data_IF_589133967947
#
_entry.id   IF_589133967947
#
_cell.length_a   1.000
_cell.length_b   1.000
_cell.length_c   1.000
_cell.angle_alpha   90.00
_cell.angle_beta   90.00
_cell.angle_gamma   90.00
#
_symmetry.space_group_name_H-M   'P 1'
#
loop_
_entity.id
_entity.type
_entity.pdbx_description
1 polymer ?
#
# COMPACT_ATOMS: atom_id res chain seq x y z
N UNK A 1 1.72 11.92 -28.13
CA UNK A 1 0.04 10.97 -28.61
C UNK A 1 0.83 9.07 -28.41
N UNK A 2 1.06 8.72 -27.23
CA UNK A 2 1.79 7.46 -27.02
C UNK A 2 0.26 6.28 -26.98
N UNK A 3 0.29 5.68 -27.69
CA UNK A 3 -0.25 4.60 -28.07
C UNK A 3 -0.26 3.45 -26.66
N UNK A 4 -1.42 3.43 -25.72
CA UNK A 4 -1.22 2.47 -25.26
C UNK A 4 -2.22 1.37 -25.41
N UNK A 5 -1.64 0.26 -25.74
CA UNK A 5 -2.33 -0.96 -26.66
C UNK A 5 -3.03 -1.61 -25.26
N UNK A 6 -4.49 -2.38 -25.61
CA UNK A 6 -5.16 -2.82 -24.85
C UNK A 6 -4.32 -3.44 -23.31
N UNK A 7 -5.11 -3.19 -22.21
CA UNK A 7 -4.91 -3.62 -20.92
C UNK A 7 -5.00 -4.78 -21.14
N UNK A 8 -4.63 -5.59 -21.03
CA UNK A 8 -4.74 -7.35 -20.50
C UNK A 8 -5.66 -7.12 -19.16
N UNK A 9 -6.58 -6.94 -18.95
CA UNK A 9 -7.14 -7.28 -17.67
C UNK A 9 -7.00 -8.92 -17.23
N UNK A 10 -6.00 -9.50 -16.18
CA UNK A 10 -5.56 -10.70 -15.95
C UNK A 10 -6.42 -11.12 -14.71
N UNK A 11 -7.26 -11.75 -14.86
CA UNK A 11 -8.36 -12.11 -14.13
C UNK A 11 -7.62 -13.62 -13.00
N UNK A 12 -6.32 -13.25 -12.34
CA UNK A 12 -5.78 -14.20 -11.16
C UNK A 12 -5.48 -13.44 -10.18
N UNK A 13 -5.76 -14.46 -8.96
CA UNK A 13 -5.48 -14.14 -7.77
C UNK A 13 -3.84 -14.17 -7.96
N UNK A 14 -3.28 -13.10 -7.91
CA UNK A 14 -1.50 -12.87 -7.01
C UNK A 14 -0.62 -12.38 -8.29
N UNK A 15 -1.29 -11.78 -9.78
CA UNK A 15 -0.19 -11.34 -10.43
C UNK A 15 -0.45 -9.79 -10.50
N UNK A 16 0.17 -8.98 -10.71
CA UNK A 16 -0.51 -7.56 -10.71
C UNK A 16 0.60 -7.08 -12.38
N UNK A 17 0.05 -6.10 -12.72
CA UNK A 17 0.26 -5.76 -14.11
C UNK A 17 1.51 -5.86 -14.57
N UNK A 18 2.23 -4.49 -13.43
CA UNK A 18 3.78 -3.98 -13.63
C UNK A 18 4.42 -5.18 -13.57
N UNK A 19 4.57 -6.18 -11.98
CA UNK A 19 4.96 -7.37 -12.43
C UNK A 19 5.23 -8.43 -12.90
N UNK A 20 3.79 -8.31 -14.36
CA UNK A 20 4.06 -9.17 -15.12
C UNK A 20 4.83 -8.48 -16.41
N UNK A 21 4.56 -7.56 -16.72
CA UNK A 21 5.56 -7.01 -17.87
C UNK A 21 6.82 -6.71 -17.58
N UNK A 22 7.51 -6.50 -16.05
CA UNK A 22 9.02 -6.95 -16.19
C UNK A 22 9.48 -8.41 -16.46
N UNK A 23 8.45 -9.39 -15.39
CA UNK A 23 8.58 -10.18 -16.18
C UNK A 23 8.55 -10.72 -17.53
N UNK A 24 8.07 -10.28 -18.49
CA UNK A 24 7.96 -10.43 -19.83
C UNK A 24 8.80 -10.00 -20.93
N UNK A 25 9.56 -8.88 -20.07
CA UNK A 25 10.66 -7.85 -20.93
C UNK A 25 11.72 -8.53 -20.86
N UNK A 26 12.46 -9.49 -19.53
CA UNK A 26 13.56 -9.70 -19.13
C UNK A 26 13.68 -11.51 -19.59
N UNK A 27 15.07 -11.69 -20.06
CA UNK A 27 15.53 -12.41 -20.91
C UNK A 27 15.83 -14.07 -20.38
N UNK A 28 16.35 -13.31 -19.15
CA UNK A 28 16.54 -14.96 -17.86
C UNK A 28 16.25 -14.75 -17.03
N UNK A 29 15.51 -16.11 -16.32
CA UNK A 29 15.67 -16.16 -14.90
C UNK A 29 16.11 -17.80 -14.26
N UNK A 30 15.87 -17.34 -13.46
CA UNK A 30 16.77 -18.62 -11.93
C UNK A 30 15.39 -19.07 -11.68
N UNK A 31 14.95 -20.87 -12.07
CA UNK A 31 14.72 -21.71 -11.93
C UNK A 31 14.64 -22.35 -10.70
N UNK A 32 14.10 -22.31 -9.71
CA UNK A 32 13.82 -23.02 -8.76
C UNK A 32 13.51 -23.93 -8.32
N UNK A 33 14.01 -25.32 -7.69
CA UNK A 33 12.74 -26.90 -8.07
C UNK A 33 13.58 -27.37 -6.83
N UNK A 34 12.45 -28.29 -6.14
CA UNK A 34 13.39 -29.52 -5.07
C UNK A 34 13.07 -31.12 -5.40
N UNK A 35 13.61 -31.83 -4.76
CA UNK A 35 13.11 -33.20 -5.16
C UNK A 35 12.28 -33.68 -3.87
N UNK A 36 11.92 -34.88 -3.84
CA UNK A 36 11.11 -35.38 -3.05
C UNK A 36 11.37 -35.56 -1.36
N UNK A 37 12.87 -35.15 -1.34
CA UNK A 37 13.51 -34.75 0.09
C UNK A 37 13.76 -33.39 0.22
N UNK A 38 13.22 -32.70 -0.39
CA UNK A 38 12.89 -31.14 -0.15
C UNK A 38 14.42 -30.34 -0.87
N UNK A 39 15.54 -31.21 -1.50
CA UNK A 39 16.62 -30.64 -1.63
C UNK A 39 16.24 -29.77 -2.66
N UNK A 40 16.73 -28.51 -2.84
CA UNK A 40 16.82 -27.54 -3.34
C UNK A 40 17.91 -27.20 -4.81
N UNK A 41 17.11 -26.97 -5.91
CA UNK A 41 18.16 -26.73 -7.10
C UNK A 41 17.31 -25.41 -8.10
N UNK A 42 18.52 -24.98 -7.91
CA UNK A 42 18.80 -23.51 -9.09
C UNK A 42 19.05 -24.11 -9.87
N UNK A 43 18.91 -23.83 -11.31
CA UNK A 43 19.43 -23.08 -12.46
C UNK A 43 18.94 -22.05 -13.23
N UNK A 44 20.00 -21.43 -13.79
CA UNK A 44 19.55 -20.06 -15.13
C UNK A 44 18.76 -21.08 -16.16
N UNK A 45 17.78 -20.40 -16.87
CA UNK A 45 16.94 -20.48 -17.64
C UNK A 45 16.60 -19.42 -18.68
N UNK A 46 16.03 -19.75 -19.76
CA UNK A 46 14.93 -18.55 -20.16
C UNK A 46 13.93 -18.75 -20.30
N UNK A 47 13.19 -18.27 -20.73
CA UNK A 47 11.59 -18.75 -20.37
C UNK A 47 10.86 -17.43 -21.56
N UNK A 48 9.55 -17.95 -21.93
CA UNK A 48 8.45 -16.52 -22.40
C UNK A 48 7.66 -16.61 -21.23
N UNK A 49 7.15 -15.41 -21.09
CA UNK A 49 5.63 -14.98 -20.26
C UNK A 49 4.57 -14.74 -21.38
N UNK A 50 3.78 -15.59 -21.32
CA UNK A 50 2.31 -15.93 -22.25
C UNK A 50 1.31 -15.55 -21.14
N UNK A 51 0.00 -15.34 -22.03
CA UNK A 51 -1.36 -15.43 -21.86
C UNK A 51 -2.02 -17.05 -22.84
N UNK A 52 -2.56 -17.88 -21.67
CA UNK A 52 -2.92 -18.81 -22.37
C UNK A 52 -4.41 -18.72 -21.76
N UNK A 53 -5.31 -19.35 -22.02
CA UNK A 53 -6.88 -19.46 -21.72
C UNK A 53 -6.98 -18.39 -20.97
N UNK A 54 -6.72 -17.24 -21.35
CA UNK A 54 -6.78 -16.10 -19.91
C UNK A 54 -5.94 -16.37 -18.65
N UNK A 55 -5.20 -17.31 -18.91
CA UNK A 55 -4.46 -16.87 -17.46
C UNK A 55 -3.07 -16.54 -17.56
N UNK A 56 -1.81 -16.25 -16.94
CA UNK A 56 -0.67 -16.21 -16.80
C UNK A 56 0.31 -17.04 -16.71
N UNK A 57 1.10 -17.75 -17.61
CA UNK A 57 1.80 -18.58 -17.84
C UNK A 57 3.16 -18.53 -17.82
N UNK A 58 3.90 -19.23 -17.58
CA UNK A 58 5.54 -18.79 -17.51
C UNK A 58 5.94 -20.48 -18.50
N UNK A 59 6.53 -20.15 -19.76
CA UNK A 59 6.67 -21.12 -20.85
C UNK A 59 8.62 -21.71 -20.68
N UNK A 60 8.87 -22.94 -20.45
CA UNK A 60 10.77 -22.60 -20.47
C UNK A 60 10.52 -24.02 -21.31
N UNK A 61 11.48 -23.86 -22.67
CA UNK A 61 12.02 -24.83 -23.46
C UNK A 61 13.39 -25.48 -22.81
N UNK A 62 12.29 -26.81 -23.36
CA UNK A 62 13.75 -28.06 -22.92
C UNK A 62 14.68 -27.81 -24.20
N UNK A 63 15.68 -27.62 -24.37
CA UNK A 63 16.10 -27.25 -25.79
C UNK A 63 16.95 -28.31 -26.23
N UNK A 64 17.88 -28.48 -27.82
CA UNK A 64 18.73 -29.76 -27.77
C UNK A 64 20.13 -29.83 -27.94
N UNK A 65 20.48 -28.73 -26.83
CA UNK A 65 21.54 -28.75 -26.24
C UNK A 65 22.35 -30.31 -25.65
N UNK A 66 23.49 -31.04 -25.96
CA UNK A 66 23.90 -32.40 -25.66
C UNK A 66 23.42 -32.71 -24.13
N UNK A 67 22.44 -32.85 -23.33
CA UNK A 67 22.08 -33.10 -22.22
C UNK A 67 22.22 -34.57 -22.61
N UNK A 68 22.05 -35.41 -23.07
CA UNK A 68 21.38 -36.86 -23.26
C UNK A 68 19.54 -36.56 -23.23
N UNK A 69 19.24 -37.57 -22.96
CA UNK A 69 17.81 -37.71 -22.69
C UNK A 69 16.83 -36.54 -21.49
N UNK A 70 15.99 -35.76 -21.84
CA UNK A 70 15.14 -34.50 -21.39
C UNK A 70 14.73 -34.89 -20.37
N UNK A 71 14.02 -36.06 -20.10
CA UNK A 71 13.21 -36.49 -18.11
C UNK A 71 14.80 -37.20 -17.86
N UNK A 72 15.63 -37.19 -18.06
CA UNK A 72 16.77 -36.99 -16.99
C UNK A 72 17.15 -35.56 -16.29
N UNK A 73 17.09 -34.71 -17.02
CA UNK A 73 17.78 -33.35 -16.42
C UNK A 73 16.84 -33.78 -14.79
N UNK A 74 17.65 -33.10 -13.95
CA UNK A 74 17.21 -32.69 -12.18
C UNK A 74 16.02 -32.03 -12.19
N UNK A 75 15.66 -30.75 -12.91
CA UNK A 75 14.97 -29.94 -12.75
C UNK A 75 13.58 -30.42 -13.33
N UNK A 76 13.72 -31.57 -14.08
CA UNK A 76 12.59 -32.32 -14.57
C UNK A 76 11.84 -33.45 -13.68
N UNK A 77 12.80 -34.05 -13.44
CA UNK A 77 12.31 -34.96 -12.20
C UNK A 77 12.02 -34.20 -11.29
N UNK A 78 12.34 -33.23 -10.73
CA UNK A 78 12.10 -32.69 -9.61
C UNK A 78 11.04 -31.96 -9.58
N UNK A 79 10.07 -31.55 -10.84
CA UNK A 79 8.77 -31.21 -10.86
C UNK A 79 7.88 -32.04 -11.33
N UNK A 80 8.62 -33.27 -11.81
CA UNK A 80 7.33 -34.54 -12.24
C UNK A 80 7.12 -35.50 -9.75
N UNK A 81 8.34 -35.43 -9.28
CA UNK A 81 7.48 -34.64 -7.83
C UNK A 81 7.43 -34.36 -7.09
N UNK A 82 7.36 -32.88 -7.47
CA UNK A 82 7.26 -31.91 -6.47
C UNK A 82 6.82 -30.77 -7.69
N UNK A 83 5.64 -30.76 -8.11
CA UNK A 83 5.47 -29.65 -9.29
C UNK A 83 5.59 -27.56 -8.18
N UNK A 84 5.88 -27.82 -7.88
CA UNK A 84 5.58 -26.29 -6.76
C UNK A 84 7.16 -25.58 -6.93
N UNK A 85 7.31 -24.46 -7.76
CA UNK A 85 8.62 -23.82 -8.15
C UNK A 85 8.61 -22.72 -7.86
N UNK A 86 9.55 -22.21 -7.69
CA UNK A 86 10.14 -20.41 -7.90
C UNK A 86 10.72 -19.81 -8.88
N UNK A 87 10.64 -18.90 -9.84
CA UNK A 87 10.85 -18.56 -10.86
C UNK A 87 11.62 -17.12 -10.43
N UNK A 88 12.64 -16.80 -10.11
CA UNK A 88 13.16 -15.65 -9.83
C UNK A 88 13.67 -14.71 -11.01
N UNK A 89 13.13 -13.72 -11.65
CA UNK A 89 13.76 -12.90 -12.48
C UNK A 89 14.27 -11.17 -11.70
N UNK A 90 15.35 -11.07 -12.11
CA UNK A 90 15.94 -9.93 -11.49
C UNK A 90 17.20 -9.11 -12.23
N UNK A 91 17.36 -8.03 -11.93
CA UNK A 91 18.30 -7.29 -12.90
C UNK A 91 19.01 -6.81 -11.53
N UNK A 92 20.35 -6.93 -12.20
CA UNK A 92 21.33 -6.57 -10.83
C UNK A 92 22.35 -4.93 -11.96
N UNK A 93 21.84 -3.88 -11.01
CA UNK A 93 23.08 -2.50 -11.57
C UNK A 93 23.90 -2.12 -10.14
N UNK A 94 24.45 -1.48 -10.72
CA UNK A 94 25.53 -0.86 -9.26
C UNK A 94 24.97 0.49 -9.00
N UNK A 95 24.12 0.96 -9.55
CA UNK A 95 23.24 1.82 -8.93
C UNK A 95 22.41 0.71 -8.80
N UNK A 96 21.93 0.78 -7.34
CA UNK A 96 20.84 0.25 -6.20
C UNK A 96 19.76 1.27 -6.69
N UNK A 97 19.72 1.95 -6.99
CA UNK A 97 17.86 2.32 -7.40
C UNK A 97 17.31 1.52 -8.53
N UNK A 98 18.08 0.74 -9.52
CA UNK A 98 17.75 -0.12 -10.42
C UNK A 98 18.03 -1.49 -10.16
N UNK A 99 18.17 -1.85 -9.45
CA UNK A 99 18.30 -3.30 -8.96
C UNK A 99 16.65 -3.60 -8.73
N UNK A 100 16.12 -4.10 -9.43
CA UNK A 100 14.76 -5.11 -9.54
C UNK A 100 15.24 -6.79 -9.81
N UNK A 101 13.65 -7.09 -8.69
CA UNK A 101 13.57 -8.68 -8.69
C UNK A 101 12.17 -8.83 -8.76
N UNK A 102 11.81 -9.81 -9.38
CA UNK A 102 10.35 -10.57 -9.51
C UNK A 102 10.94 -11.93 -9.59
N UNK A 103 9.91 -12.15 -8.08
CA UNK A 103 9.92 -13.99 -7.48
C UNK A 103 8.34 -14.22 -7.90
N UNK A 104 8.14 -15.32 -8.96
CA UNK A 104 6.76 -15.57 -9.76
C UNK A 104 7.42 -17.24 -8.76
N UNK A 105 6.30 -17.37 -8.20
CA UNK A 105 5.86 -18.60 -7.88
C UNK A 105 4.74 -19.67 -8.38
N UNK A 106 4.30 -21.01 -8.51
CA UNK A 106 3.28 -21.43 -9.42
C UNK A 106 3.91 -23.09 -9.37
N UNK A 107 2.76 -23.73 -9.97
CA UNK A 107 2.68 -25.46 -10.29
C UNK A 107 3.28 -25.47 -11.48
N UNK A 108 4.06 -25.93 -11.63
CA UNK A 108 5.21 -26.65 -12.92
C UNK A 108 4.43 -27.96 -13.41
N UNK A 109 4.03 -28.41 -14.93
CA UNK A 109 3.96 -29.40 -15.67
C UNK A 109 4.78 -29.40 -16.98
N UNK A 110 5.12 -30.90 -17.05
CA UNK A 110 5.93 -31.17 -18.82
C UNK A 110 4.17 -31.04 -19.36
N UNK A 111 4.02 -30.09 -20.67
CA UNK A 111 3.26 -30.28 -21.49
C UNK A 111 4.42 -31.07 -22.83
N UNK A 112 3.84 -32.23 -23.13
CA UNK A 112 4.37 -32.81 -24.50
C UNK A 112 3.87 -32.30 -25.76
N UNK A 113 4.52 -32.75 -26.46
CA UNK A 113 4.03 -32.68 -28.02
C UNK A 113 2.62 -32.57 -28.23
N UNK A 114 1.95 -32.16 -28.71
CA UNK A 114 0.72 -31.83 -29.02
C UNK A 114 -0.45 -31.88 -27.65
N UNK A 115 -0.04 -31.47 -26.43
CA UNK A 115 -0.77 -31.54 -25.17
C UNK A 115 -1.21 -29.71 -25.26
N UNK A 116 -2.27 -29.71 -24.59
CA UNK A 116 -2.69 -28.36 -24.69
C UNK A 116 -2.11 -27.18 -24.22
N UNK A 117 -1.63 -25.93 -24.87
CA UNK A 117 -0.42 -24.90 -24.59
C UNK A 117 0.84 -25.13 -25.01
N UNK A 118 1.10 -26.43 -25.59
CA UNK A 118 2.55 -26.57 -26.21
C UNK A 118 2.92 -25.94 -27.55
N UNK A 119 2.09 -26.14 -28.15
CA UNK A 119 1.90 -25.11 -29.38
C UNK A 119 2.70 -23.53 -29.34
N UNK A 120 1.66 -22.96 -28.22
CA UNK A 120 1.28 -21.78 -28.23
C UNK A 120 2.73 -21.31 -27.27
N UNK A 121 3.11 -22.45 -26.23
CA UNK A 121 4.88 -21.75 -25.62
C UNK A 121 5.82 -22.38 -26.19
N UNK A 122 5.75 -22.90 -27.49
CA UNK A 122 7.19 -23.09 -28.18
C UNK A 122 6.54 -21.53 -29.17
N UNK A 123 5.55 -21.24 -30.01
CA UNK A 123 5.77 -20.25 -30.31
C UNK A 123 6.36 -18.50 -29.92
N UNK A 124 5.69 -18.91 -28.57
CA UNK A 124 5.91 -17.93 -27.73
C UNK A 124 7.63 -17.87 -27.23
N UNK A 125 7.92 -18.89 -27.22
CA UNK A 125 9.81 -19.03 -26.86
C UNK A 125 9.97 -18.31 -28.06
N UNK A 126 9.83 -19.14 -29.42
CA UNK A 126 10.94 -18.32 -30.80
C UNK A 126 10.53 -16.85 -30.81
N UNK A 127 9.33 -16.20 -30.69
CA UNK A 127 8.92 -14.96 -30.84
C UNK A 127 10.26 -14.49 -30.04
N UNK A 128 10.41 -14.66 -28.83
CA UNK A 128 10.83 -14.01 -27.39
C UNK A 128 13.09 -14.22 -28.07
N UNK A 129 13.08 -15.46 -28.82
CA UNK A 129 14.78 -16.05 -28.14
C UNK A 129 14.69 -16.17 -29.69
N UNK A 130 15.33 -15.89 -31.10
CA UNK A 130 14.92 -16.13 -32.15
C UNK A 130 16.17 -17.31 -33.06
N UNK A 131 17.37 -17.60 -31.61
CA UNK A 131 17.94 -18.53 -31.73
C UNK A 131 16.91 -20.12 -31.93
N UNK A 132 16.13 -20.01 -31.25
CA UNK A 132 15.09 -21.08 -31.09
C UNK A 132 14.03 -21.04 -32.27
N UNK A 133 14.12 -20.57 -33.71
CA UNK A 133 13.74 -20.36 -34.76
C UNK A 133 14.61 -21.55 -35.95
N UNK A 134 15.95 -22.36 -35.19
CA UNK A 134 16.56 -23.29 -36.18
C UNK A 134 16.83 -24.32 -34.92
N UNK A 135 15.96 -24.24 -33.74
CA UNK A 135 15.44 -25.80 -32.91
C UNK A 135 14.57 -26.39 -33.16
N UNK A 136 14.82 -28.23 -32.95
CA UNK A 136 13.60 -28.97 -33.15
C UNK A 136 12.66 -28.61 -31.86
N UNK A 137 11.94 -27.98 -31.27
CA UNK A 137 11.35 -27.46 -30.12
C UNK A 137 10.16 -28.42 -29.97
N UNK A 138 9.57 -28.47 -31.35
CA UNK A 138 8.23 -29.11 -31.40
C UNK A 138 8.10 -30.60 -30.76
N UNK A 139 9.47 -31.25 -31.28
CA UNK A 139 9.01 -32.76 -30.59
C UNK A 139 10.48 -33.33 -29.23
N UNK A 140 10.48 -31.95 -28.63
CA UNK A 140 10.25 -32.36 -26.87
C UNK A 140 9.75 -31.27 -26.08
N UNK A 141 9.32 -31.59 -24.93
CA UNK A 141 8.54 -31.21 -24.35
C UNK A 141 8.48 -29.72 -23.87
N UNK A 142 7.60 -29.04 -23.04
CA UNK A 142 7.82 -27.69 -22.62
C UNK A 142 7.80 -27.62 -21.13
N UNK A 143 8.61 -27.15 -20.37
CA UNK A 143 8.04 -27.22 -18.51
C UNK A 143 6.93 -25.89 -18.96
N UNK A 144 5.61 -26.07 -18.10
CA UNK A 144 4.90 -25.08 -18.02
C UNK A 144 4.12 -24.54 -16.70
N UNK A 145 4.42 -23.17 -15.94
CA UNK A 145 4.32 -22.97 -14.66
C UNK A 145 3.22 -22.22 -14.55
N UNK A 146 1.98 -22.80 -14.23
CA UNK A 146 0.56 -22.12 -13.88
C UNK A 146 0.42 -21.44 -12.57
N UNK A 147 -0.73 -20.74 -12.43
CA UNK A 147 -1.51 -20.65 -11.18
C UNK A 147 -0.78 -19.89 -10.63
N UNK A 148 0.07 -18.62 -11.01
CA UNK A 148 0.97 -17.67 -10.83
C UNK A 148 0.77 -16.99 -9.54
N UNK A 149 1.58 -16.46 -8.70
CA UNK A 149 1.42 -15.68 -7.60
C UNK A 149 3.22 -14.60 -7.92
N UNK A 150 3.14 -13.22 -7.71
CA UNK A 150 4.57 -12.80 -7.92
C UNK A 150 4.76 -11.87 -6.83
N UNK A 151 5.86 -11.52 -6.23
CA UNK A 151 6.58 -10.83 -5.15
C UNK A 151 7.42 -10.21 -5.92
N UNK A 152 7.32 -8.57 -6.04
CA UNK A 152 7.66 -7.69 -6.84
C UNK A 152 8.99 -6.73 -5.34
N UNK A 153 9.90 -6.74 -6.20
CA UNK A 153 11.03 -5.82 -5.29
C UNK A 153 11.97 -4.80 -6.37
N UNK A 154 11.72 -3.45 -5.92
CA UNK A 154 12.51 -3.01 -6.55
C UNK A 154 13.60 -2.12 -5.53
N UNK A 155 15.10 -2.06 -6.10
CA UNK A 155 15.82 -0.91 -5.19
C UNK A 155 15.00 0.24 -5.68
N UNK A 156 14.59 0.61 -4.49
CA UNK A 156 14.77 2.60 -4.35
C UNK A 156 15.86 2.51 -3.94
N UNK A 157 16.60 3.15 -4.55
CA UNK A 157 17.90 4.45 -4.22
C UNK A 157 17.52 3.90 -2.68
N UNK A 158 18.41 3.43 -2.34
CA UNK A 158 18.58 3.79 -0.34
C UNK A 158 19.36 5.10 -0.63
N UNK A 159 19.07 6.51 -1.05
CA UNK A 159 18.78 7.95 -1.50
C UNK A 159 17.47 7.43 -2.56
N UNK A 160 16.69 7.60 -2.35
CA UNK A 160 15.76 9.05 -3.15
C UNK A 160 16.82 9.62 -3.26
N UNK A 161 17.67 10.53 -4.47
CA UNK A 161 18.50 11.66 -4.10
C UNK A 161 17.88 12.69 -2.90
N UNK A 162 18.12 12.87 -1.81
CA UNK A 162 17.69 13.22 -0.71
C UNK A 162 16.41 14.64 -1.57
N UNK A 163 15.53 14.24 -1.54
CA UNK A 163 14.69 15.46 -2.33
C UNK A 163 14.95 16.34 -2.22
N UNK A 164 15.46 16.96 -3.22
CA UNK A 164 16.24 18.08 -3.40
C UNK A 164 15.23 19.20 -2.06
N UNK A 165 16.46 19.53 -1.08
CA UNK A 165 15.61 20.06 0.04
C UNK A 165 14.65 21.23 0.04
N UNK A 166 13.31 21.01 0.34
CA UNK A 166 12.67 22.60 0.23
C UNK A 166 12.64 23.51 0.50
N UNK A 167 13.40 24.51 -0.40
CA UNK A 167 13.89 26.36 0.59
C UNK A 167 12.98 26.36 2.15
N UNK A 168 13.82 26.84 2.52
CA UNK A 168 13.32 27.34 4.27
C UNK A 168 11.84 28.18 3.96
N UNK A 169 11.91 29.15 3.16
CA UNK A 169 10.65 29.46 2.69
C UNK A 169 9.47 28.91 2.12
N UNK A 170 9.59 27.84 1.72
CA UNK A 170 8.58 26.79 0.74
C UNK A 170 7.92 26.23 2.17
N UNK A 171 9.08 25.79 3.22
CA UNK A 171 8.57 24.67 4.17
C UNK A 171 7.71 25.89 4.98
N UNK A 172 8.34 27.18 5.68
CA UNK A 172 8.40 27.86 6.10
C UNK A 172 6.42 28.57 5.95
N UNK A 173 6.01 28.49 4.69
CA UNK A 173 4.71 28.98 4.20
C UNK A 173 3.72 27.95 4.03
N UNK A 174 4.16 26.82 3.91
CA UNK A 174 3.07 25.64 4.54
C UNK A 174 3.01 25.39 5.99
N UNK A 175 4.08 25.78 6.43
CA UNK A 175 3.81 25.44 7.94
C UNK A 175 2.94 26.43 8.79
N UNK A 176 3.44 27.64 7.97
CA UNK A 176 2.23 29.09 8.92
C UNK A 176 1.24 29.12 7.37
N UNK A 177 1.15 28.69 6.62
CA UNK A 177 -0.61 29.02 5.89
C UNK A 177 -1.24 27.91 6.32
N UNK A 178 -0.98 26.39 6.80
CA UNK A 178 -2.32 25.82 6.81
C UNK A 178 -2.46 26.33 8.41
N UNK A 179 -4.20 25.69 8.14
CA UNK A 179 -5.31 26.24 9.22
C UNK A 179 -5.99 25.12 9.40
N UNK A 180 -6.49 25.02 10.98
CA UNK A 180 -7.60 24.32 11.12
C UNK A 180 -8.78 24.57 10.60
N UNK A 181 -9.16 24.13 9.43
CA UNK A 181 -10.76 24.79 9.02
C UNK A 181 -11.78 23.97 9.61
N UNK A 182 -13.02 25.07 9.45
CA UNK A 182 -14.48 23.54 10.25
C UNK A 182 -15.38 24.51 9.61
N UNK A 183 -15.48 25.09 8.26
CA UNK A 183 -16.31 25.25 7.25
C UNK A 183 -16.33 24.92 6.39
N UNK A 184 -16.91 24.02 5.51
CA UNK A 184 -16.26 23.88 3.97
C UNK A 184 -17.42 24.33 2.93
N UNK A 185 -17.08 24.07 1.83
CA UNK A 185 -17.85 24.31 0.63
C UNK A 185 -18.38 22.85 0.18
N UNK A 186 -19.37 22.84 -0.92
CA UNK A 186 -19.74 21.84 -1.18
C UNK A 186 -19.00 20.73 -2.45
N UNK A 187 -17.58 21.68 -2.70
CA UNK A 187 -16.83 21.18 -3.70
C UNK A 187 -16.21 19.78 -3.72
N UNK A 188 -16.39 18.64 -4.35
CA UNK A 188 -16.03 17.05 -4.30
C UNK A 188 -14.72 17.23 -3.67
N UNK A 189 -14.28 16.65 -3.09
CA UNK A 189 -12.07 16.73 -3.01
C UNK A 189 -11.99 15.24 -3.84
N UNK A 190 -10.96 15.65 -4.85
CA UNK A 190 -10.39 14.75 -5.35
C UNK A 190 -9.99 13.13 -5.01
N UNK A 191 -9.87 11.94 -5.48
CA UNK A 191 -9.44 11.07 -4.86
C UNK A 191 -8.15 10.77 -4.49
N UNK A 192 -7.54 11.14 -5.44
CA UNK A 192 -5.88 11.07 -6.05
C UNK A 192 -5.32 11.90 -5.00
N UNK A 193 -6.10 12.80 -4.72
CA UNK A 193 -5.23 14.07 -3.70
C UNK A 193 -5.16 13.81 -2.32
N UNK A 194 -6.51 12.79 -2.11
CA UNK A 194 -6.67 11.89 -0.19
C UNK A 194 -5.72 11.01 -0.83
N UNK A 195 -5.43 9.92 -1.31
CA UNK A 195 -4.34 9.25 -1.45
C UNK A 195 -3.27 9.71 -1.28
N UNK A 196 -2.63 10.89 -2.24
CA UNK A 196 -1.64 11.31 -1.96
C UNK A 196 -1.39 11.89 -1.04
N UNK A 197 -2.15 12.61 0.05
CA UNK A 197 -1.68 12.86 1.38
C UNK A 197 -1.90 12.06 2.41
N UNK A 198 -2.19 10.90 2.28
CA UNK A 198 -2.35 9.13 3.30
C UNK A 198 -0.77 8.97 2.69
N UNK A 199 -0.60 9.06 1.85
CA UNK A 199 0.86 8.78 1.28
C UNK A 199 1.96 9.51 1.79
N UNK A 200 1.98 10.78 1.49
CA UNK A 200 2.75 11.99 2.60
C UNK A 200 2.44 11.59 3.64
N UNK A 201 1.60 11.32 4.46
CA UNK A 201 0.99 10.61 6.03
C UNK A 201 2.27 9.34 6.49
N UNK A 202 2.44 8.60 5.26
CA UNK A 202 3.28 7.30 5.78
C UNK A 202 4.92 7.84 5.77
N UNK A 203 5.11 8.79 5.56
CA UNK A 203 6.41 9.11 5.27
C UNK A 203 6.91 9.61 7.42
N UNK A 204 5.90 10.03 8.35
CA UNK A 204 6.16 10.66 9.42
C UNK A 204 6.97 8.90 10.21
N UNK A 205 7.93 9.85 11.11
CA UNK A 205 8.87 8.89 11.26
C UNK A 205 8.12 8.43 12.56
N UNK A 206 8.21 6.94 12.89
CA UNK A 206 8.08 6.36 13.97
C UNK A 206 9.12 5.15 14.23
N UNK A 207 8.84 4.66 15.53
CA UNK A 207 10.09 3.84 16.17
C UNK A 207 10.05 2.37 15.66
N UNK A 208 11.48 2.17 15.15
CA UNK A 208 11.68 1.33 14.81
C UNK A 208 11.03 0.97 13.37
N UNK A 209 10.45 2.00 12.62
CA UNK A 209 9.75 1.87 11.23
C UNK A 209 8.40 1.26 11.30
N UNK A 210 7.73 0.99 12.17
CA UNK A 210 6.86 0.35 12.43
C UNK A 210 5.11 0.87 11.77
N UNK A 211 5.04 2.27 11.89
CA UNK A 211 3.97 2.55 11.06
C UNK A 211 2.85 2.65 11.47
N UNK A 212 2.47 2.63 12.93
CA UNK A 212 1.49 2.13 13.85
C UNK A 212 0.05 3.16 13.26
N UNK A 213 -0.43 3.75 11.98
CA UNK A 213 -1.43 4.16 11.76
C UNK A 213 -2.10 3.48 10.54
N UNK A 214 -3.55 3.50 10.33
CA UNK A 214 -4.42 3.34 9.74
C UNK A 214 -5.42 4.33 9.42
N UNK A 215 -5.71 5.13 8.09
CA UNK A 215 -6.70 5.72 8.07
C UNK A 215 -7.67 5.09 7.39
N UNK A 216 -9.04 5.67 7.89
CA UNK A 216 -10.72 5.08 7.41
C UNK A 216 -11.39 6.41 6.54
N UNK A 217 -11.21 6.20 4.97
CA UNK A 217 -11.57 7.31 4.46
C UNK A 217 -13.42 7.29 4.45
N UNK A 218 -14.18 8.60 4.59
CA UNK A 218 -15.36 8.52 4.68
C UNK A 218 -16.03 9.65 3.41
N UNK A 219 -16.33 8.77 2.54
CA UNK A 219 -16.83 9.64 1.70
C UNK A 219 -18.33 9.85 1.55
N UNK A 220 -19.07 8.71 1.88
CA UNK A 220 -20.77 8.23 2.06
C UNK A 220 -21.22 9.66 2.61
N UNK A 221 -21.95 10.35 2.42
CA UNK A 221 -23.23 11.10 3.29
C UNK A 221 -23.50 10.36 4.43
N UNK A 222 -24.29 9.64 4.21
CA UNK A 222 -25.16 8.54 4.94
C UNK A 222 -24.50 8.10 6.24
N UNK A 223 -23.14 7.66 6.10
CA UNK A 223 -22.01 6.97 7.38
C UNK A 223 -21.10 8.32 7.71
N UNK A 224 -21.17 9.55 7.14
CA UNK A 224 -20.52 10.86 8.09
C UNK A 224 -21.68 11.44 8.85
N UNK A 225 -22.86 11.47 8.61
CA UNK A 225 -23.91 11.44 9.39
C UNK A 225 -24.24 10.49 10.27
N UNK A 226 -24.40 9.50 9.72
CA UNK A 226 -24.47 8.25 11.42
C UNK A 226 -23.29 8.68 11.75
N UNK A 227 -22.31 8.77 11.79
CA UNK A 227 -20.86 8.97 12.86
C UNK A 227 -21.26 10.61 13.54
N UNK A 228 -21.44 11.04 13.30
CA UNK A 228 -22.10 12.42 13.43
C UNK A 228 -22.97 12.08 14.64
N UNK A 229 -23.97 11.47 14.36
CA UNK A 229 -25.41 11.06 15.50
C UNK A 229 -24.75 10.40 16.30
N UNK A 230 -24.26 8.98 16.18
CA UNK A 230 -23.51 8.29 17.18
C UNK A 230 -22.81 9.01 18.46
N UNK A 231 -21.65 9.48 17.74
CA UNK A 231 -20.82 10.25 18.34
C UNK A 231 -21.43 11.27 19.45
N UNK A 232 -22.94 12.28 18.84
CA UNK A 232 -23.42 13.08 19.75
C UNK A 232 -24.16 12.35 20.94
N UNK A 233 -24.57 11.47 20.65
CA UNK A 233 -25.04 10.88 21.31
C UNK A 233 -24.27 10.51 22.86
N UNK A 234 -23.18 10.10 22.76
CA UNK A 234 -22.49 10.06 23.63
C UNK A 234 -21.49 11.30 24.35
N UNK A 235 -21.30 12.42 23.53
CA UNK A 235 -21.20 13.65 23.73
C UNK A 235 -21.92 14.37 25.03
N UNK A 236 -23.39 14.12 24.31
CA UNK A 236 -24.64 14.67 24.95
C UNK A 236 -24.77 14.00 26.78
N UNK A 237 -24.45 12.89 26.48
CA UNK A 237 -23.95 12.41 27.82
C UNK A 237 -23.03 13.16 28.75
N UNK A 238 -22.12 12.83 28.49
CA UNK A 238 -20.58 13.28 29.13
C UNK A 238 -21.14 14.58 29.13
N UNK A 239 -21.52 15.69 28.93
CA UNK A 239 -21.58 17.17 28.87
C UNK A 239 -22.77 16.95 30.39
N UNK A 240 -23.66 16.42 30.42
CA UNK A 240 -24.59 16.28 31.39
C UNK A 240 -23.99 16.31 32.45
N UNK A 241 -23.18 15.16 32.54
CA UNK A 241 -22.34 14.63 33.21
C UNK A 241 -21.31 15.80 34.09
N UNK A 242 -20.88 17.11 33.22
CA UNK A 242 -20.58 17.93 33.29
C UNK A 242 -21.70 19.00 34.07
N UNK A 243 -22.60 18.87 34.17
CA UNK A 243 -23.58 19.92 34.81
C UNK A 243 -24.12 20.87 33.83
N UNK A 244 -23.65 20.38 32.63
CA UNK A 244 -23.90 21.61 31.31
C UNK A 244 -25.56 21.78 31.15
N UNK A 245 -26.24 22.84 31.25
CA UNK A 245 -27.66 23.04 31.08
C UNK A 245 -28.01 22.52 29.88
N UNK A 246 -28.85 22.49 29.33
CA UNK A 246 -29.70 21.55 28.09
C UNK A 246 -29.71 22.50 26.60
N UNK A 247 -29.79 23.53 27.03
CA UNK A 247 -29.64 24.30 25.74
C UNK A 247 -28.25 24.41 25.20
N UNK A 248 -27.22 25.01 26.40
CA UNK A 248 -25.90 24.50 25.54
C UNK A 248 -25.28 23.56 25.12
N UNK A 249 -25.78 22.42 25.77
CA UNK A 249 -25.63 21.04 25.20
C UNK A 249 -26.00 20.87 23.77
N UNK A 250 -27.26 21.18 23.37
CA UNK A 250 -28.21 21.10 22.43
C UNK A 250 -27.48 21.77 21.15
N UNK A 251 -27.12 23.39 21.32
CA UNK A 251 -26.28 24.56 20.84
C UNK A 251 -24.91 24.00 20.37
N UNK A 252 -23.96 23.10 21.14
CA UNK A 252 -23.03 22.18 20.47
C UNK A 252 -22.93 20.83 20.15
N UNK A 253 -23.97 20.19 20.31
CA UNK A 253 -24.09 19.41 19.27
C UNK A 253 -24.74 19.28 17.87
N UNK A 254 -25.45 20.54 17.88
CA UNK A 254 -25.77 20.91 16.68
C UNK A 254 -24.61 21.49 15.46
N UNK A 255 -23.75 21.99 16.29
CA UNK A 255 -22.47 22.99 15.84
C UNK A 255 -21.28 21.68 15.12
N UNK A 256 -21.56 20.68 16.43
CA UNK A 256 -20.45 19.54 16.12
C UNK A 256 -21.30 19.58 14.81
N UNK A 257 -22.38 18.75 14.79
CA UNK A 257 -22.67 17.77 13.67
C UNK A 257 -22.81 18.90 12.32
N UNK A 258 -23.24 19.58 12.22
CA UNK A 258 -23.10 20.83 10.65
C UNK A 258 -21.68 21.23 10.70
N UNK A 259 -20.65 20.51 11.74
CA UNK A 259 -19.11 20.50 11.12
C UNK A 259 -19.15 19.13 10.07
N UNK A 260 -19.38 17.96 10.77
CA UNK A 260 -19.12 16.84 10.00
C UNK A 260 -19.89 16.52 8.83
N UNK A 261 -21.24 16.94 8.63
CA UNK A 261 -21.99 16.59 7.94
C UNK A 261 -21.77 17.96 6.55
N UNK A 262 -21.06 18.81 7.03
CA UNK A 262 -20.55 19.96 5.76
C UNK A 262 -19.30 19.66 4.75
N UNK A 263 -18.74 18.57 5.87
CA UNK A 263 -17.46 17.97 4.61
C UNK A 263 -17.62 17.60 4.38
N UNK A 264 -16.53 17.35 2.77
CA UNK A 264 -17.24 16.33 1.70
C UNK A 264 -16.26 15.09 2.05
N UNK A 265 -15.27 15.21 2.70
CA UNK A 265 -14.56 14.01 3.11
C UNK A 265 -14.34 13.72 4.63
N UNK A 266 -14.67 12.60 5.34
CA UNK A 266 -13.93 12.75 6.43
C UNK A 266 -12.88 11.80 6.62
N UNK A 267 -11.61 11.61 7.33
CA UNK A 267 -10.33 10.93 7.45
C UNK A 267 -10.40 10.67 9.11
N UNK A 268 -10.41 9.18 9.24
CA UNK A 268 -10.32 8.47 10.40
C UNK A 268 -8.93 7.88 10.92
N UNK A 269 -8.04 8.79 11.09
CA UNK A 269 -6.77 8.15 11.67
C UNK A 269 -6.93 7.28 12.72
N UNK A 270 -6.69 6.11 12.84
CA UNK A 270 -6.56 5.12 13.79
C UNK A 270 -5.17 4.61 14.50
N UNK A 271 -4.62 4.50 15.63
CA UNK A 271 -3.76 3.71 16.10
C UNK A 271 -3.78 1.90 15.55
N UNK A 272 -3.31 1.31 15.03
CA UNK A 272 -3.49 0.32 14.56
C UNK A 272 -2.51 -0.75 16.08
N UNK A 273 -2.80 -1.56 16.82
CA UNK A 273 -2.64 -2.03 18.06
C UNK A 273 -1.62 -3.27 18.05
N UNK A 274 -2.32 -4.27 17.08
CA UNK A 274 -1.28 -5.42 16.77
C UNK A 274 -0.11 -5.23 16.24
N UNK A 275 0.39 -3.85 15.94
CA UNK A 275 1.79 -3.44 15.33
C UNK A 275 2.49 -3.53 16.73
N UNK A 276 2.45 -2.81 17.87
CA UNK A 276 2.97 -2.41 19.51
C UNK A 276 3.34 -3.53 19.62
N UNK A 277 4.83 -3.49 20.27
CA UNK A 277 5.07 -4.33 21.25
C UNK A 277 4.59 -4.58 22.29
N UNK A 278 4.61 -5.83 22.89
CA UNK A 278 3.89 -6.03 24.02
C UNK A 278 4.99 -6.47 25.27
N UNK A 279 5.02 -5.58 26.65
CA UNK A 279 5.46 -5.66 27.37
C UNK A 279 5.08 -6.18 28.61
N UNK A 280 5.56 -7.22 29.67
CA UNK A 280 4.75 -7.77 30.82
C UNK A 280 4.58 -6.53 31.97
N UNK A 281 5.37 -5.28 31.63
CA UNK A 281 5.10 -4.33 32.60
C UNK A 281 4.10 -2.89 32.70
N UNK A 282 3.58 -2.64 33.04
CA UNK A 282 2.99 -1.38 32.43
C UNK A 282 2.96 -0.22 32.32
N UNK A 283 4.82 -0.17 33.02
CA UNK A 283 5.09 1.62 32.31
C UNK A 283 5.48 1.46 30.90
N UNK A 284 6.86 0.05 31.39
CA UNK A 284 6.66 -0.03 29.41
C UNK A 284 6.05 -0.05 28.45
N UNK A 285 4.69 -0.78 28.40
CA UNK A 285 3.79 -0.67 27.60
C UNK A 285 2.75 0.70 27.70
N UNK A 286 3.08 1.33 28.32
CA UNK A 286 2.34 3.03 28.18
C UNK A 286 3.58 3.69 27.63
N UNK A 287 4.59 3.72 27.73
CA UNK A 287 5.80 4.36 27.05
C UNK A 287 5.78 3.83 25.33
N UNK A 288 5.63 2.42 25.12
CA UNK A 288 4.98 1.93 23.72
C UNK A 288 3.85 2.69 22.78
N UNK A 289 2.83 2.57 23.92
CA UNK A 289 1.84 3.35 23.43
C UNK A 289 1.50 4.91 23.41
N UNK A 290 2.19 5.49 23.87
CA UNK A 290 3.03 6.99 23.80
C UNK A 290 3.78 7.17 22.96
N UNK A 291 4.35 6.21 22.41
CA UNK A 291 5.63 6.42 20.88
C UNK A 291 4.82 6.36 19.66
N UNK A 292 3.80 5.73 19.88
CA UNK A 292 2.68 5.38 18.76
C UNK A 292 2.23 6.38 18.77
N UNK A 293 0.91 7.17 19.67
CA UNK A 293 0.27 8.10 19.72
C UNK A 293 1.27 9.27 18.94
N UNK A 294 2.51 9.26 19.50
CA UNK A 294 3.19 10.81 19.09
C UNK A 294 3.43 10.53 17.51
N UNK A 295 3.72 9.36 16.63
CA UNK A 295 3.75 8.75 15.38
C UNK A 295 2.79 9.48 14.74
N UNK A 296 1.90 8.33 15.27
CA UNK A 296 0.02 8.84 14.14
C UNK A 296 0.14 10.21 14.41
N UNK A 297 0.55 11.02 15.69
CA UNK A 297 0.79 12.84 15.26
C UNK A 297 1.53 13.09 14.44
N UNK A 298 2.46 12.61 14.49
CA UNK A 298 2.92 13.22 13.24
C UNK A 298 2.55 12.95 11.52
N UNK A 299 2.33 12.00 11.80
CA UNK A 299 1.39 11.33 10.52
C UNK A 299 0.22 11.69 9.64
N UNK A 300 -0.57 12.19 11.20
CA UNK A 300 -1.67 13.38 11.07
C UNK A 300 -1.09 14.94 10.48
N UNK A 301 0.21 14.92 10.71
CA UNK A 301 0.37 16.43 10.57
C UNK A 301 0.99 16.60 9.29
N UNK A 302 1.91 15.53 8.95
CA UNK A 302 2.16 14.95 7.12
C UNK A 302 0.90 15.04 6.36
N UNK A 303 -0.61 14.80 6.67
CA UNK A 303 -1.78 14.60 5.58
C UNK A 303 -1.90 16.13 5.79
N UNK A 304 -1.66 16.89 6.99
CA UNK A 304 -2.51 18.11 7.14
C UNK A 304 -2.01 19.05 6.01
N UNK A 305 -0.86 18.80 5.78
CA UNK A 305 0.26 19.67 5.41
C UNK A 305 0.68 19.47 3.86
N UNK A 306 0.22 18.50 2.98
CA UNK A 306 -0.16 17.66 1.80
C UNK A 306 -1.11 18.02 1.09
N UNK A 307 -2.32 18.07 2.27
CA UNK A 307 -3.57 18.74 1.92
C UNK A 307 -3.75 20.13 1.57
N UNK A 308 -3.19 20.64 2.58
CA UNK A 308 -2.99 22.22 2.49
C UNK A 308 -2.16 22.09 0.88
N UNK A 309 -0.72 21.55 0.68
CA UNK A 309 0.10 21.99 -0.70
C UNK A 309 -1.02 21.64 -1.69
N UNK A 310 -1.83 20.82 -1.78
CA UNK A 310 -2.67 20.76 -2.82
C UNK A 310 -3.96 21.54 -2.90
N UNK A 311 -4.02 22.66 -2.07
CA UNK A 311 -5.28 23.68 -1.92
C UNK A 311 -6.16 23.00 -1.17
N UNK A 312 -6.39 22.26 -0.17
CA UNK A 312 -7.10 21.18 0.41
C UNK A 312 -6.99 21.82 1.88
N UNK A 313 -8.07 21.72 2.25
CA UNK A 313 -7.92 22.25 4.01
C UNK A 313 -8.33 21.00 5.12
N UNK A 314 -7.52 20.93 6.05
CA UNK A 314 -8.37 19.95 7.05
C UNK A 314 -8.66 20.62 8.27
N UNK A 315 -9.91 20.03 9.21
CA UNK A 315 -10.13 19.90 10.04
C UNK A 315 -9.61 19.26 11.67
N UNK A 316 -8.46 18.83 11.97
CA UNK A 316 -8.64 17.99 13.19
C UNK A 316 -9.17 18.05 14.53
N UNK A 317 -9.65 17.40 14.72
CA UNK A 317 -10.72 17.12 16.03
C UNK A 317 -10.43 15.73 16.96
N UNK A 318 -10.15 15.37 18.22
CA UNK A 318 -9.77 14.06 18.70
C UNK A 318 -11.09 13.91 19.41
N UNK A 319 -12.11 13.98 19.27
CA UNK A 319 -13.66 13.62 19.82
C UNK A 319 -13.72 12.15 19.41
N UNK A 320 -12.75 11.35 18.28
CA UNK A 320 -13.12 9.71 19.00
C UNK A 320 -12.08 9.24 19.76
N UNK A 321 -11.10 9.85 20.41
CA UNK A 321 -10.75 9.24 21.57
C UNK A 321 -11.58 9.51 23.26
N UNK A 322 -12.59 10.09 22.90
CA UNK A 322 -13.93 9.83 24.23
C UNK A 322 -15.00 9.12 24.21
N UNK A 323 -15.00 8.14 22.64
CA UNK A 323 -15.81 7.34 22.09
C UNK A 323 -15.43 6.22 21.08
N UNK A 324 -14.31 5.31 21.46
CA UNK A 324 -13.75 4.96 19.87
C UNK A 324 -14.15 3.35 19.89
N UNK A 325 -15.06 3.07 20.52
CA UNK A 325 -15.72 1.84 20.75
C UNK A 325 -17.04 2.34 19.63
N UNK A 326 -17.82 3.50 19.92
CA UNK A 326 -18.95 4.01 18.96
C UNK A 326 -18.38 4.37 17.34
N UNK A 327 -17.41 4.95 17.31
CA UNK A 327 -16.57 4.91 15.79
C UNK A 327 -16.33 3.53 15.12
N UNK A 328 -15.76 2.46 15.77
CA UNK A 328 -15.36 1.35 15.39
C UNK A 328 -16.95 0.85 15.37
N UNK A 329 -18.01 0.67 16.00
CA UNK A 329 -19.23 0.32 15.51
C UNK A 329 -19.23 0.93 14.20
N UNK A 330 -19.81 2.21 14.46
CA UNK A 330 -20.62 2.66 13.06
C UNK A 330 -20.25 2.64 11.60
N UNK A 331 -18.38 2.26 11.77
CA UNK A 331 -17.59 2.20 10.48
C UNK A 331 -17.43 0.57 10.68
N UNK A 332 -17.46 -0.22 11.32
CA UNK A 332 -17.38 -1.60 11.63
C UNK A 332 -15.61 -1.78 11.36
N UNK A 333 -15.27 -1.08 12.28
CA UNK A 333 -13.86 -1.52 12.72
C UNK A 333 -13.29 -2.73 13.69
N UNK A 334 -12.08 -3.41 13.00
CA UNK A 334 -12.12 -4.52 13.87
C UNK A 334 -11.62 -3.70 15.40
N UNK A 335 -11.22 -4.15 16.23
CA UNK A 335 -10.68 -3.49 17.58
C UNK A 335 -9.26 -3.22 17.37
N UNK A 336 -8.50 -4.15 16.87
CA UNK A 336 -7.12 -3.34 16.35
C UNK A 336 -6.88 -1.82 15.77
N UNK A 337 -7.78 -1.76 15.44
CA UNK A 337 -7.82 -0.11 14.68
C UNK A 337 -8.77 0.95 16.07
N UNK A 338 -7.61 1.30 16.55
CA UNK A 338 -8.39 2.31 17.77
C UNK A 338 -8.32 3.79 17.07
N UNK A 339 -9.49 4.49 17.11
CA UNK A 339 -9.69 5.49 16.63
C UNK A 339 -8.98 6.38 17.49
N UNK A 340 -8.43 7.77 16.74
CA UNK A 340 -7.58 8.28 17.57
C UNK A 340 -7.70 10.00 17.55
N UNK A 341 -8.66 10.32 15.60
CA UNK A 341 -8.89 11.71 15.12
C UNK A 341 -10.55 11.37 14.41
N UNK A 342 -10.38 12.51 14.09
CA UNK A 342 -11.24 12.39 12.97
C UNK A 342 -10.75 14.20 11.84
N UNK A 343 -10.56 14.39 10.83
CA UNK A 343 -10.28 14.52 10.30
C UNK A 343 -11.37 15.13 9.11
N UNK A 344 -11.65 16.85 9.20
CA UNK A 344 -12.91 16.89 8.07
C UNK A 344 -11.71 17.46 6.73
N UNK A 345 -12.24 17.06 6.06
CA UNK A 345 -11.47 17.56 4.72
C UNK A 345 -12.40 17.96 3.48
N UNK A 346 -11.66 18.74 2.98
CA UNK A 346 -12.70 19.88 1.75
C UNK A 346 -12.01 21.28 1.82
N UNK A 347 -13.03 22.26 0.86
CA UNK A 347 -12.34 23.61 0.48
C UNK A 347 -12.71 24.24 1.99
N UNK A 348 -12.22 25.48 2.19
CA UNK A 348 -12.69 26.04 3.31
C UNK A 348 -13.73 27.01 2.29
N UNK A 349 -14.97 27.38 2.93
CA UNK A 349 -16.12 28.09 2.70
C UNK A 349 -15.85 29.44 3.02
N UNK A 350 -14.66 29.61 3.55
CA UNK A 350 -14.45 31.35 4.60
C UNK A 350 -12.92 31.27 4.96
N UNK A 351 -11.81 32.43 5.10
CA UNK A 351 -10.69 32.08 4.97
C UNK A 351 -10.75 32.03 6.84
N UNK A 352 -10.18 31.13 7.48
CA UNK A 352 -10.29 30.96 9.28
C UNK A 352 -9.90 32.08 9.70
N UNK A 353 -10.07 32.85 11.04
CA UNK A 353 -9.42 33.07 11.57
C UNK A 353 -8.12 32.55 12.52
N UNK A 354 -6.58 33.88 11.94
CA UNK A 354 -5.74 33.31 12.34
C UNK A 354 -5.36 33.45 14.16
N UNK A 355 -5.12 32.55 14.77
CA UNK A 355 -4.44 32.75 16.01
C UNK A 355 -3.08 33.30 16.38
N UNK A 356 -2.74 34.03 17.16
CA UNK A 356 -1.58 33.94 17.72
C UNK A 356 -0.97 33.04 18.19
N UNK A 357 0.20 33.14 17.69
CA UNK A 357 1.17 31.36 18.67
C UNK A 357 2.42 32.65 19.52
N UNK A 358 2.57 31.71 20.68
CA UNK A 358 3.14 31.83 21.74
C UNK A 358 4.08 32.21 20.71
N UNK A 359 5.15 33.05 21.71
CA UNK A 359 6.12 33.83 21.15
C UNK A 359 7.35 32.92 21.20
N UNK A 360 8.72 32.46 20.71
CA UNK A 360 9.79 31.83 20.59
C UNK A 360 10.05 31.61 22.46
N UNK A 361 10.38 32.53 23.04
CA UNK A 361 10.86 32.60 24.60
C UNK A 361 9.87 32.11 25.39
N UNK A 362 9.06 31.99 24.88
CA UNK A 362 7.98 30.83 25.80
C UNK A 362 7.67 29.30 25.33
N UNK A 363 8.81 28.97 24.17
CA UNK A 363 8.37 27.23 23.77
C UNK A 363 9.89 27.12 23.99
N UNK A 364 10.86 27.97 24.16
CA UNK A 364 12.71 27.80 24.48
C UNK A 364 12.63 27.60 25.90
N UNK A 365 12.60 26.74 26.82
CA UNK A 365 12.91 27.08 28.37
C UNK A 365 14.27 27.37 28.61
N UNK A 366 15.20 26.90 28.14
CA UNK A 366 16.53 26.82 28.23
C UNK A 366 17.67 26.86 27.17
N UNK A 367 18.48 26.98 27.18
CA UNK A 367 20.03 26.71 26.10
C UNK A 367 20.78 26.02 27.07
N UNK A 368 21.31 24.33 27.09
CA UNK A 368 22.07 24.21 27.65
C UNK A 368 23.01 23.64 26.81
#
# INVERSE_FOLDING_TARGET
>A
MSDRGPQVRLAGRGVRGDDWEFVRERRVGRLATADAEGTPSVVPVVYAALVLDEEPVIAIAIDEKPKGDPYRLRRVRNIQERPEVALLVDDYDEDWSRLAWVLVRGSAALAEPGDAGHGEAIAGLREKYPRYARMRLESLPAILIRGLSTRFWQGSDGGDAAPERPGRQELAALVRGRRSVRAFDARPVPRDVIEEAIAAAGWAPSPHGRQPWRFVVVESQERRDALADAMAETWRAQLRLDGQDRATVEARLVKSRDRLHRAPVLIVPCLYLEGLDVYPDGDRQRAEETMAVQSLGAAVQNLLLSLYAAGVDGGWMCAPLFCPEVVQEVLGLGRALNPHALIAVGYAAADPVRRPRMPLHELIVDWQ
#
